data_IF_565556014734
#
_entry.id   IF_565556014734
#
_cell.length_a   1.000
_cell.length_b   1.000
_cell.length_c   1.000
_cell.angle_alpha   90.00
_cell.angle_beta   90.00
_cell.angle_gamma   90.00
#
_symmetry.space_group_name_H-M   'P 1'
#
loop_
_entity.id
_entity.type
_entity.pdbx_description
1 polymer ?
#
# COMPACT_ATOMS: atom_id res chain seq x y z
N UNK A 1 5.28 49.69 32.24
CA UNK A 1 4.98 49.07 30.86
C UNK A 1 6.51 48.10 30.21
N UNK A 2 6.53 47.43 30.78
CA UNK A 2 7.53 46.16 30.15
C UNK A 2 6.95 45.10 29.18
N UNK A 3 6.73 44.85 28.01
CA UNK A 3 6.08 44.27 26.97
C UNK A 3 6.77 43.06 27.51
N UNK A 4 5.47 41.61 27.49
CA UNK A 4 5.36 40.45 27.34
C UNK A 4 6.15 39.88 26.04
N UNK A 5 7.08 39.05 25.99
CA UNK A 5 7.72 38.47 24.49
C UNK A 5 6.23 37.87 23.85
N UNK A 6 6.28 37.61 22.29
CA UNK A 6 5.34 36.63 21.83
C UNK A 6 5.44 35.57 22.14
N UNK A 7 4.68 34.56 22.19
CA UNK A 7 4.30 33.34 22.48
C UNK A 7 5.06 32.75 20.88
N UNK A 8 6.21 32.17 20.86
CA UNK A 8 6.39 30.97 20.08
C UNK A 8 5.49 30.01 19.61
N UNK A 9 4.98 29.54 18.64
CA UNK A 9 4.25 28.86 17.94
C UNK A 9 4.48 27.27 18.20
N UNK A 10 4.25 26.27 19.30
CA UNK A 10 4.82 25.48 19.50
C UNK A 10 4.85 24.57 18.44
N UNK A 11 5.84 24.33 17.86
CA UNK A 11 6.59 23.34 16.63
C UNK A 11 6.15 21.89 17.22
N UNK A 12 4.76 21.44 16.52
CA UNK A 12 4.51 20.40 16.17
C UNK A 12 5.63 19.42 16.23
N UNK A 13 6.00 18.68 17.21
CA UNK A 13 6.78 17.57 17.15
C UNK A 13 6.74 16.20 16.36
N UNK A 14 7.51 15.68 15.66
CA UNK A 14 7.20 14.12 14.81
C UNK A 14 6.17 13.85 15.13
N UNK A 15 4.77 13.36 14.45
CA UNK A 15 3.49 12.66 14.71
C UNK A 15 4.49 11.25 15.24
N UNK A 16 3.64 10.70 16.24
CA UNK A 16 4.16 9.33 16.74
C UNK A 16 3.51 8.48 15.91
N UNK A 17 4.64 7.33 16.07
CA UNK A 17 4.05 5.99 14.94
C UNK A 17 2.57 5.67 15.54
N UNK A 18 2.03 5.59 16.75
CA UNK A 18 1.13 5.47 17.56
C UNK A 18 -0.36 6.09 16.89
N UNK A 19 0.21 7.26 16.37
CA UNK A 19 -0.90 7.85 16.23
C UNK A 19 -1.41 7.99 14.33
N UNK A 20 -0.11 7.60 13.96
CA UNK A 20 -0.46 7.15 12.39
C UNK A 20 -1.26 5.29 12.15
N UNK A 21 -0.80 4.57 13.24
CA UNK A 21 -1.40 3.55 13.20
C UNK A 21 -2.85 3.51 14.09
N UNK A 22 -3.41 4.85 14.60
CA UNK A 22 -4.34 4.80 14.78
C UNK A 22 -5.48 5.33 13.67
N UNK A 23 -4.59 6.43 13.29
CA UNK A 23 -5.66 7.41 12.29
C UNK A 23 -5.43 6.02 10.90
N UNK A 24 -4.20 5.04 10.46
CA UNK A 24 -5.00 3.72 9.74
C UNK A 24 -6.00 3.07 9.92
N UNK A 25 -6.12 2.72 11.36
CA UNK A 25 -7.09 1.61 11.63
C UNK A 25 -8.64 2.23 11.51
N UNK A 26 -8.57 3.56 11.80
CA UNK A 26 -9.96 4.33 11.47
C UNK A 26 -10.07 4.73 10.30
N UNK A 27 -9.78 5.11 9.78
CA UNK A 27 -9.72 5.11 8.24
C UNK A 27 -10.41 3.83 7.67
N UNK A 28 -9.30 2.60 7.91
CA UNK A 28 -9.91 1.38 7.15
C UNK A 28 -11.38 0.82 8.03
N UNK A 29 -11.72 1.13 9.52
CA UNK A 29 -13.11 1.11 9.60
C UNK A 29 -13.90 2.34 8.56
N UNK A 30 -13.80 2.83 8.64
CA UNK A 30 -14.34 4.01 7.29
C UNK A 30 -14.83 3.71 6.42
N UNK A 31 -13.87 2.86 5.26
CA UNK A 31 -13.88 2.70 4.43
C UNK A 31 -14.44 1.44 4.56
N UNK A 32 -14.47 0.48 5.17
CA UNK A 32 -15.31 -0.80 5.60
C UNK A 32 -16.70 -0.12 5.84
N UNK A 33 -17.03 0.76 6.21
CA UNK A 33 -18.31 1.31 6.37
C UNK A 33 -18.80 1.46 5.58
N UNK A 34 -18.02 2.90 4.17
CA UNK A 34 -18.20 3.71 3.17
C UNK A 34 -18.64 2.07 1.98
N UNK A 35 -17.82 1.27 2.28
CA UNK A 35 -18.03 0.03 0.69
C UNK A 35 -19.66 -0.09 1.54
N UNK A 36 -19.55 -0.58 2.84
CA UNK A 36 -21.34 -1.25 3.15
C UNK A 36 -22.58 -0.26 2.46
N UNK A 37 -22.13 0.67 2.66
CA UNK A 37 -23.38 1.84 1.70
C UNK A 37 -23.30 1.73 0.36
N UNK A 38 -22.50 1.37 -0.10
CA UNK A 38 -22.37 1.61 -1.73
C UNK A 38 -22.36 -0.21 -2.52
N UNK A 39 -22.38 -0.82 -1.57
CA UNK A 39 -22.80 -2.50 -1.71
C UNK A 39 -23.98 -2.56 -2.50
N UNK A 40 -24.81 -2.11 -2.29
CA UNK A 40 -26.62 -2.58 -2.61
C UNK A 40 -26.69 -1.73 -4.52
N UNK A 41 -25.68 -0.71 -4.91
CA UNK A 41 -25.31 -0.68 -6.18
C UNK A 41 -24.16 -1.38 -7.33
N UNK A 42 -23.81 -2.42 -6.74
CA UNK A 42 -22.76 -3.34 -7.23
C UNK A 42 -22.90 -3.89 -8.39
N UNK A 43 -24.49 -4.40 -8.52
CA UNK A 43 -24.99 -5.02 -10.22
C UNK A 43 -25.37 -4.45 -11.08
N UNK A 44 -25.07 -3.04 -11.12
CA UNK A 44 -25.11 -1.77 -11.92
C UNK A 44 -24.12 -1.43 -12.47
N UNK A 45 -23.86 -1.46 -13.62
CA UNK A 45 -22.28 -0.82 -14.47
C UNK A 45 -23.09 0.18 -15.47
N UNK A 46 -21.62 1.15 -14.79
CA UNK A 46 -21.47 2.62 -15.81
C UNK A 46 -19.75 2.40 -15.96
N UNK A 47 -20.16 3.28 -17.14
CA UNK A 47 -18.69 3.70 -17.39
C UNK A 47 -17.55 4.60 -16.52
N UNK A 48 -16.80 4.17 -15.95
CA UNK A 48 -15.66 5.02 -15.23
C UNK A 48 -14.40 4.67 -16.06
N UNK A 49 -14.17 6.07 -16.49
CA UNK A 49 -12.73 5.57 -17.16
C UNK A 49 -12.68 5.10 -18.44
N UNK A 50 -13.95 5.43 -18.80
CA UNK A 50 -14.34 4.86 -20.27
C UNK A 50 -14.02 3.15 -20.03
N UNK A 51 -14.74 2.56 -19.09
CA UNK A 51 -14.67 1.19 -18.77
C UNK A 51 -15.60 0.97 -18.01
N UNK A 52 -16.18 -0.42 -18.13
CA UNK A 52 -17.17 -0.86 -17.59
C UNK A 52 -16.74 -1.36 -16.00
N UNK A 53 -17.57 -0.62 -15.09
CA UNK A 53 -17.47 -0.46 -13.56
C UNK A 53 -18.73 -0.45 -12.91
N UNK A 54 -18.58 -1.20 -11.73
CA UNK A 54 -19.62 -1.24 -10.79
C UNK A 54 -20.06 0.01 -10.63
N UNK A 55 -21.36 0.72 -10.46
CA UNK A 55 -21.80 2.09 -9.97
C UNK A 55 -21.23 2.36 -8.45
N UNK A 56 -21.17 1.50 -7.36
CA UNK A 56 -20.46 1.29 -6.56
C UNK A 56 -18.76 2.00 -6.47
N UNK A 57 -18.47 1.38 -7.50
CA UNK A 57 -17.11 2.25 -8.11
C UNK A 57 -17.20 3.40 -8.18
N UNK A 58 -18.03 3.95 -9.34
CA UNK A 58 -18.11 4.83 -9.79
C UNK A 58 -18.61 6.12 -9.01
N UNK A 59 -19.52 5.99 -7.70
CA UNK A 59 -20.01 6.89 -6.51
C UNK A 59 -18.29 6.98 -5.86
N UNK A 60 -17.75 5.73 -5.45
CA UNK A 60 -16.56 6.24 -4.86
C UNK A 60 -15.54 7.38 -5.70
N UNK A 61 -15.27 7.41 -6.84
CA UNK A 61 -14.54 7.72 -7.95
C UNK A 61 -15.37 9.65 -7.59
N UNK A 62 -16.93 9.32 -7.66
CA UNK A 62 -17.06 11.25 -7.87
C UNK A 62 -16.90 11.67 -6.79
N UNK A 63 -16.87 10.69 -5.66
CA UNK A 63 -16.77 11.44 -4.12
C UNK A 63 -14.78 12.47 -4.32
N UNK A 64 -14.48 11.71 -5.35
CA UNK A 64 -12.79 12.14 -5.17
C UNK A 64 -13.34 14.16 -5.64
N UNK A 65 -14.29 14.41 -6.08
CA UNK A 65 -14.44 15.92 -6.53
C UNK A 65 -14.64 16.82 -5.12
N UNK A 66 -14.97 16.47 -4.24
CA UNK A 66 -15.31 17.10 -2.64
C UNK A 66 -15.05 16.01 -1.75
N UNK A 67 -13.74 15.94 -2.06
CA UNK A 67 -12.29 15.37 -1.04
C UNK A 67 -10.62 15.76 -1.24
N UNK A 68 -10.47 16.72 -0.48
CA UNK A 68 -9.39 17.18 -0.84
C UNK A 68 -8.06 16.75 0.08
N UNK A 69 -7.78 15.95 1.04
CA UNK A 69 -7.25 15.78 1.78
C UNK A 69 -6.33 14.02 1.11
N UNK A 70 -5.40 13.88 1.06
CA UNK A 70 -4.69 12.59 0.06
C UNK A 70 -4.57 11.24 0.28
N UNK A 71 -4.86 11.14 1.77
CA UNK A 71 -5.30 10.43 2.33
C UNK A 71 -6.65 9.53 2.38
N UNK A 72 -7.87 10.24 2.22
CA UNK A 72 -9.14 9.58 2.10
C UNK A 72 -9.09 9.89 0.38
N UNK A 73 -8.63 10.18 -0.04
CA UNK A 73 -8.58 10.58 -1.66
C UNK A 73 -7.96 8.73 -1.95
N UNK A 74 -6.81 8.78 -1.18
CA UNK A 74 -6.17 7.39 -1.34
C UNK A 74 -7.06 6.05 -0.97
N UNK A 75 -8.21 6.07 0.11
CA UNK A 75 -8.95 5.22 0.58
C UNK A 75 -10.29 5.29 -0.01
N UNK A 76 -10.63 6.15 -1.12
CA UNK A 76 -11.69 5.97 -2.00
C UNK A 76 -11.06 5.55 -3.52
N UNK A 77 -9.91 5.65 -3.65
CA UNK A 77 -9.20 4.82 -5.18
C UNK A 77 -9.44 3.67 -4.79
N UNK A 78 -8.27 3.18 -3.80
CA UNK A 78 -8.68 1.59 -2.59
C UNK A 78 -9.98 1.16 -2.96
N UNK A 79 -11.03 1.66 -2.12
CA UNK A 79 -12.24 1.20 -2.08
C UNK A 79 -12.91 1.19 -3.88
N UNK A 80 -13.02 2.40 -4.73
CA UNK A 80 -13.35 1.78 -6.19
C UNK A 80 -12.65 0.93 -6.88
N UNK A 81 -11.34 0.54 -6.68
CA UNK A 81 -10.59 -0.99 -7.06
C UNK A 81 -11.05 -1.93 -6.52
N UNK A 82 -11.03 -1.87 -5.18
CA UNK A 82 -11.90 -3.54 -4.43
C UNK A 82 -13.24 -3.71 -5.07
N UNK A 83 -14.00 -2.91 -5.26
CA UNK A 83 -15.45 -3.21 -5.84
C UNK A 83 -15.10 -3.54 -7.62
N UNK A 84 -14.31 -2.92 -8.43
CA UNK A 84 -14.15 -3.74 -9.84
C UNK A 84 -13.52 -4.58 -9.72
N UNK A 85 -12.66 -5.00 -8.43
CA UNK A 85 -11.86 -6.44 -8.59
C UNK A 85 -12.80 -7.52 -7.92
N UNK A 86 -13.69 -7.26 -7.14
CA UNK A 86 -14.77 -8.23 -6.69
C UNK A 86 -16.21 -8.23 -8.12
N UNK A 87 -16.15 -7.56 -8.99
CA UNK A 87 -17.00 -7.49 -9.86
C UNK A 87 -16.34 -8.47 -11.25
N UNK A 88 -15.24 -8.66 -10.99
CA UNK A 88 -14.12 -8.61 -12.38
C UNK A 88 -14.15 -7.75 -13.33
N UNK A 89 -14.44 -6.56 -13.01
CA UNK A 89 -14.21 -5.16 -14.13
C UNK A 89 -12.69 -5.19 -13.76
N UNK A 90 -11.44 -6.08 -14.69
CA UNK A 90 -10.45 -5.89 -14.69
C UNK A 90 -9.77 -4.61 -15.14
N UNK A 91 -10.63 -4.42 -16.74
CA UNK A 91 -10.30 -2.93 -17.11
C UNK A 91 -10.26 -1.84 -16.55
N UNK A 92 -11.48 -1.48 -15.51
CA UNK A 92 -11.84 -0.48 -15.14
C UNK A 92 -10.92 -0.28 -13.79
N UNK A 93 -10.82 -1.65 -12.62
CA UNK A 93 -9.44 -1.56 -11.87
C UNK A 93 -8.41 -1.37 -11.64
N UNK A 94 -7.71 -1.21 -13.02
CA UNK A 94 -6.02 -1.27 -13.62
C UNK A 94 -6.45 0.36 -14.04
N UNK A 95 -7.85 0.89 -15.06
CA UNK A 95 -7.30 2.32 -15.33
C UNK A 95 -7.78 3.20 -14.03
N UNK A 96 -8.24 2.84 -13.09
CA UNK A 96 -8.75 3.87 -11.90
C UNK A 96 -6.86 3.66 -11.04
N UNK A 97 -6.37 2.82 -10.64
CA UNK A 97 -4.81 2.32 -10.26
C UNK A 97 -4.41 3.37 -10.57
N UNK A 98 -4.03 3.15 -12.06
CA UNK A 98 -3.42 4.49 -12.87
C UNK A 98 -3.76 5.73 -12.72
N UNK A 99 -5.47 5.93 -12.44
CA UNK A 99 -5.41 7.42 -11.95
C UNK A 99 -4.84 8.02 -10.94
N UNK A 100 -4.71 6.83 -9.59
CA UNK A 100 -4.60 7.23 -8.85
C UNK A 100 -3.10 7.38 -8.41
N UNK A 101 -2.22 6.87 -8.95
CA UNK A 101 -0.80 6.83 -9.14
C UNK A 101 -0.50 8.34 -10.03
N UNK A 102 -1.09 8.34 -11.32
CA UNK A 102 -1.09 9.52 -11.80
C UNK A 102 -1.16 10.56 -10.73
N UNK A 103 -2.23 10.69 -10.05
CA UNK A 103 -2.40 12.00 -8.77
C UNK A 103 -1.75 12.23 -7.92
N UNK A 104 -1.18 10.85 -6.91
CA UNK A 104 -0.52 10.64 -6.13
C UNK A 104 0.80 10.87 -6.27
N UNK A 105 1.60 9.90 -7.47
CA UNK A 105 2.92 9.94 -7.29
C UNK A 105 3.88 9.55 -6.22
N UNK A 106 3.17 8.68 -5.09
CA UNK A 106 3.78 8.16 -4.48
C UNK A 106 4.40 6.61 -4.02
N UNK A 107 4.84 5.98 -3.50
CA UNK A 107 5.77 4.77 -3.08
C UNK A 107 4.12 3.77 -2.38
N UNK A 108 2.79 4.16 -2.37
CA UNK A 108 2.08 3.54 -2.01
C UNK A 108 1.53 3.27 -2.98
N UNK A 109 1.03 4.66 -3.82
CA UNK A 109 0.51 4.47 -4.81
C UNK A 109 0.80 3.42 -6.12
N UNK A 110 2.38 3.33 -6.06
CA UNK A 110 3.08 2.46 -6.55
C UNK A 110 2.64 0.85 -6.31
N UNK A 111 2.56 0.51 -5.14
CA UNK A 111 2.64 -0.45 -4.42
C UNK A 111 1.19 -0.87 -4.78
N UNK A 112 -0.35 0.30 -4.32
CA UNK A 112 -1.61 -0.34 -5.13
C UNK A 112 -1.62 -0.68 -6.35
N UNK A 113 -0.82 -0.24 -7.42
CA UNK A 113 -1.02 -0.07 -9.24
C UNK A 113 -0.51 -1.46 -8.95
N UNK A 114 1.02 -1.85 -8.64
CA UNK A 114 1.32 -3.42 -8.66
C UNK A 114 0.97 -4.47 -8.43
N UNK A 115 0.02 -4.38 -6.63
CA UNK A 115 -1.24 -5.23 -6.35
C UNK A 115 -1.91 -5.24 -7.56
N UNK A 116 -3.06 -4.24 -8.21
CA UNK A 116 -4.01 -3.95 -9.23
C UNK A 116 -3.61 -5.03 -10.47
N UNK A 117 -2.36 -4.33 -10.79
CA UNK A 117 -1.70 -5.05 -12.38
C UNK A 117 -1.38 -6.28 -12.22
N UNK A 118 -1.02 -7.21 -10.64
CA UNK A 118 -1.02 -8.42 -10.94
C UNK A 118 -2.59 -9.13 -10.74
N UNK A 119 -3.46 -8.40 -9.89
CA UNK A 119 -4.88 -8.89 -10.21
C UNK A 119 -5.12 -9.53 -11.12
N UNK A 120 -5.22 -8.14 -11.87
CA UNK A 120 -5.62 -8.03 -13.18
C UNK A 120 -4.94 -9.10 -14.25
N UNK A 121 -4.74 -9.96 -13.79
CA UNK A 121 -3.46 -10.57 -15.01
C UNK A 121 -1.93 -10.46 -15.53
N UNK A 122 -1.82 -9.17 -15.09
CA UNK A 122 -0.36 -8.75 -15.70
C UNK A 122 0.86 -8.83 -14.37
N UNK A 123 1.31 -9.59 -14.07
CA UNK A 123 2.16 -9.73 -13.00
C UNK A 123 3.80 -9.60 -13.59
N UNK A 124 3.98 -9.27 -14.16
CA UNK A 124 4.86 -9.16 -14.75
C UNK A 124 5.12 -7.11 -14.81
N UNK A 125 4.07 -7.10 -15.15
CA UNK A 125 4.28 -5.42 -15.18
C UNK A 125 4.08 -4.86 -13.57
N UNK A 126 2.80 -5.88 -12.57
CA UNK A 126 2.78 -5.57 -11.03
C UNK A 126 4.17 -5.93 -10.68
N UNK A 127 5.05 -6.57 -10.81
CA UNK A 127 6.48 -6.86 -10.21
C UNK A 127 7.40 -5.46 -10.72
N UNK A 128 7.39 -5.00 -11.97
CA UNK A 128 8.01 -3.61 -12.05
C UNK A 128 7.54 -2.77 -11.18
N UNK A 129 6.48 -2.66 -11.38
CA UNK A 129 6.17 -1.50 -9.85
C UNK A 129 6.13 -1.95 -8.55
N UNK A 130 6.41 -3.13 -8.27
CA UNK A 130 7.23 -3.35 -6.82
C UNK A 130 8.50 -3.12 -6.78
N UNK A 131 9.07 -3.07 -7.66
CA UNK A 131 10.63 -3.07 -7.50
C UNK A 131 10.94 -1.39 -7.78
N UNK A 132 9.84 -0.51 -8.24
CA UNK A 132 9.96 1.25 -8.40
C UNK A 132 9.73 1.04 -7.41
N UNK A 133 8.42 0.88 -6.54
CA UNK A 133 8.01 1.08 -5.30
C UNK A 133 9.14 0.67 -4.11
N UNK A 134 9.93 -0.19 -4.22
CA UNK A 134 10.84 -0.85 -3.23
C UNK A 134 12.18 0.26 -3.60
N UNK A 135 12.41 1.05 -4.84
CA UNK A 135 14.05 1.79 -5.08
C UNK A 135 13.52 3.09 -4.45
N UNK A 136 12.02 3.46 -4.98
CA UNK A 136 12.20 4.55 -4.08
C UNK A 136 12.19 4.61 -2.68
N UNK A 137 11.49 3.38 -1.62
CA UNK A 137 11.49 3.39 -0.51
C UNK A 137 12.98 2.99 -0.16
N UNK A 138 13.42 2.57 -0.62
CA UNK A 138 15.09 3.00 0.01
C UNK A 138 15.34 3.65 -0.39
N UNK A 139 15.50 4.43 -1.31
CA UNK A 139 16.19 6.28 -1.60
C UNK A 139 15.67 7.11 -0.87
N UNK A 140 14.26 7.26 -0.04
CA UNK A 140 13.85 8.15 0.64
C UNK A 140 13.82 7.56 2.11
N UNK A 141 14.23 6.28 2.38
CA UNK A 141 14.29 5.58 3.62
C UNK A 141 12.49 5.94 4.29
N UNK A 142 12.03 5.43 3.79
CA UNK A 142 10.51 5.54 4.52
C UNK A 142 9.90 4.50 3.77
N UNK A 143 8.76 3.29 4.26
CA UNK A 143 8.26 2.51 4.09
C UNK A 143 8.79 1.11 3.42
N UNK A 144 10.40 1.20 3.66
CA UNK A 144 11.16 0.14 3.35
C UNK A 144 10.12 -1.27 3.60
N UNK A 145 10.12 -1.93 4.53
CA UNK A 145 9.40 -2.69 5.16
C UNK A 145 8.22 -3.06 4.44
N UNK A 146 7.34 -2.46 4.25
CA UNK A 146 6.27 -1.92 3.17
C UNK A 146 6.05 -2.60 1.86
N UNK A 147 6.87 -1.69 1.24
CA UNK A 147 7.54 -1.98 0.15
C UNK A 147 8.62 -3.15 -0.52
N UNK A 148 8.93 -3.65 0.05
CA UNK A 148 9.98 -5.27 0.63
C UNK A 148 8.67 -6.11 0.83
N UNK A 149 7.88 -5.99 1.49
CA UNK A 149 6.41 -7.08 1.48
C UNK A 149 5.50 -6.98 0.25
N UNK A 150 5.72 -5.63 0.00
CA UNK A 150 4.85 -5.62 -1.78
C UNK A 150 5.95 -6.51 -2.69
N UNK A 151 6.82 -6.05 -2.84
CA UNK A 151 8.04 -6.85 -3.78
C UNK A 151 7.86 -8.36 -3.65
N UNK A 152 7.83 -8.80 -2.77
CA UNK A 152 8.18 -10.33 -2.21
C UNK A 152 6.89 -10.85 -2.22
N UNK A 153 5.68 -10.63 -2.48
CA UNK A 153 4.33 -10.79 -2.62
C UNK A 153 3.97 -10.78 -4.23
N UNK A 154 4.78 -10.27 -5.10
CA UNK A 154 4.81 -9.35 -6.45
C UNK A 154 5.93 -11.03 -7.19
N UNK A 155 6.96 -10.96 -6.20
CA UNK A 155 8.11 -11.96 -6.88
C UNK A 155 7.88 -13.56 -6.91
N UNK A 156 6.93 -13.89 -5.58
CA UNK A 156 6.77 -15.03 -5.49
C UNK A 156 5.54 -15.16 -6.68
N UNK A 157 4.74 -14.42 -6.55
CA UNK A 157 3.49 -14.80 -7.79
C UNK A 157 4.13 -15.14 -9.20
N UNK A 158 5.09 -14.20 -9.35
CA UNK A 158 5.96 -14.33 -10.83
C UNK A 158 7.00 -15.32 -10.79
N UNK A 159 7.31 -16.23 -10.08
CA UNK A 159 8.52 -17.26 -9.82
C UNK A 159 9.51 -16.31 -9.82
N UNK A 160 9.87 -15.27 -9.46
CA UNK A 160 11.24 -14.68 -9.37
C UNK A 160 12.13 -14.57 -8.44
N UNK A 161 12.70 -15.51 -8.16
CA UNK A 161 13.72 -15.74 -7.30
C UNK A 161 14.92 -15.16 -6.65
N UNK A 162 15.37 -14.38 -7.53
CA UNK A 162 16.53 -12.47 -7.62
C UNK A 162 15.51 -11.98 -6.61
N UNK A 163 14.37 -11.44 -6.92
CA UNK A 163 13.65 -10.40 -6.67
C UNK A 163 13.31 -10.83 -4.96
N UNK A 164 12.97 -12.35 -5.00
CA UNK A 164 12.96 -12.89 -3.68
C UNK A 164 13.91 -12.23 -2.82
N UNK A 165 15.02 -12.54 -2.90
CA UNK A 165 16.21 -12.46 -2.37
C UNK A 165 16.85 -11.23 -2.12
N UNK A 166 16.23 -10.56 -3.26
CA UNK A 166 16.89 -8.56 -3.59
C UNK A 166 16.16 -8.31 -2.33
N UNK A 167 14.72 -8.60 -2.09
CA UNK A 167 13.84 -8.23 -1.31
C UNK A 167 13.93 -8.77 0.15
N UNK A 168 14.88 -9.91 0.30
CA UNK A 168 15.48 -10.27 1.86
C UNK A 168 16.29 -9.89 2.16
N UNK A 169 17.44 -9.50 1.22
CA UNK A 169 18.58 -8.95 1.84
C UNK A 169 18.83 -7.45 2.52
N UNK A 170 16.96 -6.82 1.54
CA UNK A 170 17.24 -5.21 1.85
C UNK A 170 16.60 -5.40 3.27
N UNK A 171 15.48 -6.40 3.94
CA UNK A 171 15.17 -6.28 5.20
C UNK A 171 15.86 -6.54 5.63
N UNK A 172 17.16 -7.28 5.68
CA UNK A 172 17.79 -7.38 6.91
C UNK A 172 18.87 -6.08 6.88
N UNK A 173 19.21 -6.02 5.81
CA UNK A 173 20.10 -4.17 6.00
C UNK A 173 19.31 -3.31 7.36
N UNK A 174 17.94 -3.45 6.54
CA UNK A 174 17.20 -2.52 7.11
C UNK A 174 17.19 -2.38 8.66
N UNK A 175 17.13 -3.39 9.27
CA UNK A 175 16.87 -4.08 10.17
C UNK A 175 17.93 -3.39 11.50
N UNK A 176 18.97 -2.78 10.53
CA UNK A 176 20.44 -2.53 11.31
C UNK A 176 20.50 -0.96 11.67
N UNK A 177 19.28 -0.51 11.25
CA UNK A 177 19.57 1.19 11.53
C UNK A 177 18.22 1.17 12.48
N UNK A 178 18.22 2.36 13.26
CA UNK A 178 16.77 2.51 14.02
C UNK A 178 16.35 3.30 13.45
N UNK A 179 14.95 2.73 13.27
CA UNK A 179 13.83 2.73 12.01
C UNK A 179 12.83 3.79 13.33
N UNK A 180 12.26 5.33 12.48
CA UNK A 180 11.47 5.87 13.52
C UNK A 180 10.23 6.12 12.74
N UNK A 181 9.53 4.55 12.02
CA UNK A 181 8.43 4.63 11.63
C UNK A 181 7.91 3.33 11.24
N UNK A 182 9.05 2.17 10.97
CA UNK A 182 8.14 0.89 10.12
C UNK A 182 7.57 -0.07 11.55
N UNK A 183 6.54 -0.39 10.60
CA UNK A 183 5.54 -1.34 11.53
C UNK A 183 6.54 -2.56 11.63
N UNK A 184 5.66 -3.83 11.95
CA UNK A 184 6.17 -4.79 12.44
C UNK A 184 6.49 -5.71 10.68
N UNK A 185 7.33 -6.29 10.72
CA UNK A 185 7.54 -7.08 9.40
C UNK A 185 6.63 -8.50 8.95
N UNK A 186 6.18 -8.31 8.16
CA UNK A 186 4.98 -8.83 7.59
C UNK A 186 5.98 -10.36 6.91
N UNK A 187 5.15 -11.14 7.47
CA UNK A 187 5.75 -12.67 7.13
C UNK A 187 5.28 -13.67 6.79
N UNK A 188 3.47 -13.17 6.14
CA UNK A 188 2.83 -13.74 5.61
C UNK A 188 3.18 -15.19 4.67
N UNK A 189 4.41 -14.00 3.93
CA UNK A 189 4.82 -14.85 2.40
C UNK A 189 6.21 -15.51 2.73
N UNK A 190 6.82 -15.75 3.84
CA UNK A 190 7.65 -16.59 3.76
C UNK A 190 8.15 -18.46 3.53
N UNK A 191 6.82 -18.53 3.90
CA UNK A 191 6.75 -20.37 3.71
C UNK A 191 6.56 -20.62 1.77
N UNK A 192 6.04 -19.21 1.39
CA UNK A 192 5.86 -19.43 -0.02
C UNK A 192 7.57 -19.17 -0.73
N UNK A 193 8.25 -18.07 -0.15
CA UNK A 193 9.64 -17.89 -0.34
C UNK A 193 10.00 -19.00 -0.48
N UNK A 194 10.34 -20.05 0.74
CA UNK A 194 10.90 -21.25 0.86
C UNK A 194 10.42 -22.22 0.09
N UNK A 195 9.40 -22.00 -0.48
CA UNK A 195 9.16 -22.86 -1.40
C UNK A 195 9.89 -22.99 -3.01
N UNK A 196 9.80 -21.30 -3.47
CA UNK A 196 10.91 -20.84 -4.44
C UNK A 196 12.30 -20.96 -4.37
N UNK A 197 12.11 -21.89 -3.37
CA UNK A 197 14.14 -21.58 -2.93
C UNK A 197 14.49 -20.46 -3.24
N UNK A 198 14.23 -19.84 -2.04
CA UNK A 198 14.66 -18.67 -0.91
C UNK A 198 15.79 -18.82 -0.60
N UNK A 199 16.86 -17.95 -0.02
CA UNK A 199 17.76 -18.10 0.72
C UNK A 199 17.36 -18.52 2.38
N UNK A 200 17.93 -19.63 3.09
CA UNK A 200 17.08 -20.07 4.29
C UNK A 200 17.51 -19.16 5.36
N UNK A 201 18.89 -18.99 5.39
CA UNK A 201 19.22 -18.04 6.51
C UNK A 201 18.76 -16.47 6.26
N UNK A 202 17.99 -16.01 5.17
CA UNK A 202 17.80 -14.50 5.30
C UNK A 202 15.84 -14.41 5.43
N UNK A 203 15.67 -15.74 5.45
CA UNK A 203 14.36 -15.98 5.88
C UNK A 203 13.98 -16.45 7.22
N UNK A 204 15.04 -16.87 7.62
CA UNK A 204 14.89 -17.71 8.88
C UNK A 204 15.32 -16.43 10.20
N UNK A 205 16.26 -15.42 9.34
CA UNK A 205 16.57 -13.95 10.07
C UNK A 205 15.47 -12.91 10.06
N UNK A 206 14.73 -13.22 8.89
CA UNK A 206 13.49 -11.86 8.98
C UNK A 206 12.75 -12.68 9.71
N UNK A 207 12.18 -14.37 10.25
CA UNK A 207 11.14 -14.60 11.04
C UNK A 207 11.31 -13.99 12.28
N UNK A 208 12.94 -14.72 12.87
CA UNK A 208 13.18 -14.14 14.16
C UNK A 208 13.68 -12.98 14.58
N UNK A 209 13.26 -11.95 13.46
CA UNK A 209 12.92 -10.43 13.59
C UNK A 209 11.92 -10.01 13.99
N UNK A 210 10.96 -10.80 13.41
CA UNK A 210 9.23 -10.40 13.28
C UNK A 210 9.07 -11.12 14.46
N UNK A 211 9.26 -12.38 14.90
CA UNK A 211 8.61 -12.95 16.20
C UNK A 211 9.10 -12.21 17.20
N UNK A 212 10.28 -11.22 17.78
CA UNK A 212 10.59 -10.38 18.88
C UNK A 212 9.78 -9.26 18.72
N UNK A 213 9.70 -8.63 17.94
CA UNK A 213 8.39 -7.34 17.67
C UNK A 213 7.31 -7.81 18.13
N UNK A 214 6.74 -8.88 18.38
CA UNK A 214 5.61 -9.29 18.94
C UNK A 214 5.67 -9.30 20.38
N UNK A 215 6.73 -9.85 21.15
CA UNK A 215 6.62 -9.66 22.61
C UNK A 215 7.08 -8.72 23.38
#
# INVERSE_FOLDING_TARGET
MTEDPPDQPVSSGPETSGQRIEEMAVARAELRRLLRHVDKFRENLVSVFGADAPESASLLISALDRTNDAYSRSSLYYGAITECLIKGCFTAAERIAVAAHDEQTDILSLMRLSHTLTDVGKPSEGLAYAKAAFAQAISERVYVNFAAGNLMRQAIKTGSLGAVNEALDALVDSTQVPRTSDCALETDWIDAANALGADKDLTDWVRAVADRKRE
#
